data_IF_260300879382
#
_entry.id   IF_260300879382
#
_cell.length_a   1.000
_cell.length_b   1.000
_cell.length_c   1.000
_cell.angle_alpha   90.00
_cell.angle_beta   90.00
_cell.angle_gamma   90.00
#
_symmetry.space_group_name_H-M   'P 1'
#
loop_
_entity.id
_entity.type
_entity.pdbx_description
1 polymer ?
#
# COMPACT_ATOMS: atom_id res chain seq x y z
N UNK A 1 -8.27 -0.44 10.33
CA UNK A 1 -9.51 -0.57 10.83
C UNK A 1 -10.42 -2.07 10.43
N UNK A 2 -11.06 -2.45 11.80
CA UNK A 2 -11.70 -3.28 12.18
C UNK A 2 -12.85 -3.40 10.66
N UNK A 3 -13.41 -2.75 10.10
CA UNK A 3 -14.09 -3.53 9.30
C UNK A 3 -13.67 -4.19 7.69
N UNK A 4 -12.79 -3.72 7.32
CA UNK A 4 -11.51 -3.94 6.39
C UNK A 4 -11.13 -5.43 6.66
N UNK A 5 -10.87 -5.57 7.83
CA UNK A 5 -10.31 -6.95 8.43
C UNK A 5 -11.48 -7.96 8.01
N UNK A 6 -12.62 -7.69 8.73
CA UNK A 6 -13.83 -8.28 8.85
C UNK A 6 -14.30 -8.73 7.34
N UNK A 7 -14.51 -7.84 6.39
CA UNK A 7 -14.42 -7.73 4.96
C UNK A 7 -13.90 -8.54 4.26
N UNK A 8 -12.39 -8.77 4.61
CA UNK A 8 -11.64 -8.82 4.07
C UNK A 8 -11.49 -10.64 3.87
N UNK A 9 -11.64 -11.09 5.72
CA UNK A 9 -12.35 -12.78 6.04
C UNK A 9 -13.15 -13.03 5.44
N UNK A 10 -14.24 -12.21 5.41
CA UNK A 10 -15.53 -12.71 4.49
C UNK A 10 -15.44 -13.23 3.54
N UNK A 11 -14.59 -12.59 2.69
CA UNK A 11 -13.86 -13.14 1.57
C UNK A 11 -14.18 -14.39 1.09
N UNK A 12 -12.91 -15.13 1.84
CA UNK A 12 -12.32 -16.61 1.97
C UNK A 12 -11.75 -16.68 3.24
N UNK A 13 -12.38 -17.93 3.88
CA UNK A 13 -11.66 -18.56 5.32
C UNK A 13 -11.01 -19.14 5.15
N UNK A 14 -9.74 -18.96 3.83
CA UNK A 14 -8.18 -19.67 4.16
C UNK A 14 -7.53 -17.89 3.97
N UNK A 15 -7.90 -17.05 4.62
CA UNK A 15 -7.28 -15.45 4.64
C UNK A 15 -7.07 -15.38 6.02
N UNK A 16 -5.89 -15.38 6.53
CA UNK A 16 -5.19 -14.97 7.44
C UNK A 16 -4.82 -13.26 7.42
N UNK A 17 -5.59 -12.64 7.92
CA UNK A 17 -5.57 -10.98 7.47
C UNK A 17 -5.37 -10.63 8.89
N UNK A 18 -4.13 -9.61 9.39
CA UNK A 18 -3.67 -9.26 10.53
C UNK A 18 -3.71 -7.80 10.12
N UNK A 19 -4.91 -6.98 11.38
CA UNK A 19 -4.76 -5.43 11.24
C UNK A 19 -3.51 -5.07 11.77
N UNK A 20 -3.41 -3.37 10.89
CA UNK A 20 -2.24 -2.76 12.01
C UNK A 20 -3.05 -1.16 12.39
N UNK A 21 -2.39 -0.71 13.59
CA UNK A 21 -3.14 0.79 13.61
C UNK A 21 -1.95 1.38 14.87
N UNK A 22 -1.27 2.42 14.48
CA UNK A 22 -0.80 3.34 15.56
C UNK A 22 -0.72 3.20 17.24
N UNK A 23 -2.17 2.85 17.05
CA UNK A 23 -2.97 3.34 18.89
C UNK A 23 -2.79 2.00 19.66
N UNK A 24 -2.71 2.39 20.91
CA UNK A 24 -2.76 1.17 21.45
C UNK A 24 -3.91 0.70 21.80
N UNK A 25 -4.89 0.83 21.20
CA UNK A 25 -6.01 0.49 21.14
C UNK A 25 -6.29 -0.62 20.35
N UNK A 26 -5.41 -1.07 19.39
CA UNK A 26 -5.47 -1.84 18.01
C UNK A 26 -5.42 -3.37 19.08
N UNK A 27 -4.60 -3.55 19.87
CA UNK A 27 -4.53 -4.55 21.14
C UNK A 27 -6.34 -5.17 21.81
N UNK A 28 -6.79 -4.10 21.31
CA UNK A 28 -7.93 -4.57 21.65
C UNK A 28 -8.82 -5.48 20.97
N UNK A 29 -8.55 -5.52 19.72
CA UNK A 29 -9.22 -6.56 18.71
C UNK A 29 -8.25 -7.90 18.13
N UNK A 30 -9.37 -8.86 18.27
CA UNK A 30 -8.37 -10.10 17.85
C UNK A 30 -8.09 -9.80 16.47
N UNK A 31 -6.61 -10.39 16.25
CA UNK A 31 -6.26 -10.69 15.03
C UNK A 31 -5.38 -8.95 14.73
N UNK A 32 -5.40 -7.99 15.00
CA UNK A 32 -5.00 -6.49 15.41
C UNK A 32 -3.55 -6.25 16.29
N UNK A 33 -2.18 -5.67 15.96
CA UNK A 33 -0.99 -5.17 16.31
C UNK A 33 -1.02 -3.62 16.35
N UNK A 34 -0.25 -3.50 17.17
CA UNK A 34 -0.15 -2.24 17.34
C UNK A 34 1.18 -2.04 16.80
N UNK A 35 1.50 -1.37 15.61
CA UNK A 35 1.99 -0.91 14.70
C UNK A 35 2.24 0.68 13.95
N UNK A 36 3.48 1.06 13.74
CA UNK A 36 3.84 1.93 13.12
C UNK A 36 4.43 0.89 11.57
N UNK A 37 3.35 1.56 10.69
CA UNK A 37 3.41 0.96 9.29
C UNK A 37 4.76 1.61 8.37
N UNK A 38 5.57 2.54 9.01
CA UNK A 38 6.95 3.10 8.43
C UNK A 38 8.24 2.17 8.75
N UNK A 39 7.69 1.30 9.89
CA UNK A 39 8.93 0.22 10.50
C UNK A 39 8.53 -0.92 10.01
N UNK A 40 9.73 -1.49 9.39
CA UNK A 40 9.87 -2.94 8.91
C UNK A 40 9.37 -3.76 10.38
N UNK A 41 8.84 -4.67 9.45
CA UNK A 41 8.35 -6.08 10.71
C UNK A 41 8.92 -7.25 10.32
N UNK A 42 10.03 -7.60 11.10
CA UNK A 42 10.88 -8.87 10.64
C UNK A 42 10.03 -10.48 9.96
N UNK A 43 8.87 -10.44 10.91
CA UNK A 43 8.16 -11.60 10.72
C UNK A 43 7.02 -11.17 9.44
N UNK A 44 6.82 -10.06 8.70
CA UNK A 44 6.13 -9.82 7.90
C UNK A 44 7.04 -9.60 6.32
N UNK A 45 8.34 -9.47 7.13
CA UNK A 45 9.17 -9.29 5.72
C UNK A 45 9.21 -10.59 4.22
N UNK A 46 8.75 -10.58 3.18
CA UNK A 46 8.77 -11.39 2.30
C UNK A 46 7.96 -12.42 2.90
N UNK A 47 7.01 -12.48 3.50
CA UNK A 47 5.55 -13.01 3.68
C UNK A 47 4.15 -13.13 3.72
N UNK A 48 4.22 -11.98 2.84
CA UNK A 48 2.56 -11.54 2.74
C UNK A 48 2.43 -12.10 1.10
N UNK A 49 1.10 -12.21 1.00
CA UNK A 49 0.44 -12.30 0.00
C UNK A 49 -0.34 -11.46 -0.60
N UNK A 50 -0.31 -10.11 0.02
CA UNK A 50 -1.39 -8.92 0.14
C UNK A 50 -1.31 -8.08 1.19
N UNK A 51 -0.51 -6.90 0.69
CA UNK A 51 -1.05 -5.40 1.45
C UNK A 51 -2.17 -5.22 1.11
N UNK A 52 -2.73 -4.16 2.37
CA UNK A 52 -4.41 -3.23 1.49
C UNK A 52 -4.26 -2.57 2.68
N UNK A 53 -4.01 -1.15 2.16
CA UNK A 53 -4.10 0.22 2.87
C UNK A 53 -5.41 1.18 2.24
N UNK A 54 -6.03 1.71 2.81
CA UNK A 54 -6.66 3.16 2.71
C UNK A 54 -5.93 4.50 3.63
N UNK A 55 -5.03 3.91 4.35
CA UNK A 55 -4.08 5.10 5.39
C UNK A 55 -2.77 5.97 4.92
N UNK A 56 -2.74 5.77 3.34
CA UNK A 56 -1.43 6.34 2.88
C UNK A 56 -1.29 7.89 3.28
N UNK A 57 -2.13 8.80 3.17
CA UNK A 57 -2.44 10.10 3.38
C UNK A 57 -2.06 10.03 5.17
N UNK A 58 -2.52 9.38 5.65
CA UNK A 58 -1.98 9.53 7.08
C UNK A 58 -0.76 9.45 7.23
N UNK A 59 0.13 9.32 6.36
CA UNK A 59 1.93 9.04 6.29
C UNK A 59 2.78 10.49 5.97
N UNK A 60 3.27 10.74 7.07
CA UNK A 60 4.36 11.64 7.56
C UNK A 60 5.70 11.49 6.05
N UNK A 61 5.68 9.97 5.88
CA UNK A 61 6.86 9.78 4.81
C UNK A 61 6.31 8.64 4.33
N UNK A 62 5.10 8.63 2.84
CA UNK A 62 4.70 8.17 2.20
C UNK A 62 5.48 7.21 1.07
N UNK A 63 6.51 7.61 1.24
CA UNK A 63 7.89 6.63 0.07
C UNK A 63 8.36 5.47 1.31
N UNK A 64 8.93 6.02 2.29
CA UNK A 64 9.11 5.07 3.42
C UNK A 64 7.96 3.90 3.57
N UNK A 65 6.94 4.42 3.58
CA UNK A 65 5.46 3.60 4.01
C UNK A 65 5.21 2.74 2.48
N UNK A 66 4.91 3.02 1.79
CA UNK A 66 5.31 2.26 0.61
C UNK A 66 6.30 1.40 0.37
N UNK A 67 7.42 1.68 0.50
CA UNK A 67 8.51 0.87 0.51
C UNK A 67 8.77 -0.39 1.51
N UNK A 68 8.40 -0.11 2.68
CA UNK A 68 8.21 -0.94 4.22
C UNK A 68 6.76 -1.69 3.66
N UNK A 69 5.59 -1.09 2.78
CA UNK A 69 4.63 -2.34 2.34
C UNK A 69 4.74 -3.23 1.64
N UNK A 70 6.08 -2.63 0.50
CA UNK A 70 6.41 -3.69 -0.46
C UNK A 70 7.67 -5.07 0.12
N UNK A 71 8.23 -4.70 1.15
CA UNK A 71 9.06 -5.40 1.78
C UNK A 71 8.69 -6.48 2.13
N UNK A 72 7.27 -6.08 2.65
CA UNK A 72 6.72 -7.31 2.87
C UNK A 72 6.01 -8.63 2.03
N UNK A 73 5.99 -8.11 0.96
CA UNK A 73 5.24 -8.68 0.02
C UNK A 73 6.32 -10.14 -0.16
N UNK A 74 5.66 -11.44 -0.18
CA UNK A 74 6.01 -12.53 -1.05
C UNK A 74 6.16 -12.01 -2.64
N UNK A 75 7.30 -12.54 -3.61
CA UNK A 75 7.48 -12.41 -4.95
C UNK A 75 6.32 -12.16 -5.48
N UNK A 76 5.25 -12.75 -5.67
CA UNK A 76 3.88 -12.37 -6.03
C UNK A 76 2.93 -11.65 -5.68
N UNK A 77 3.35 -11.00 -4.42
CA UNK A 77 2.54 -10.59 -3.71
C UNK A 77 1.88 -8.94 -4.29
N UNK A 78 0.73 -8.93 -3.75
CA UNK A 78 0.27 -7.53 -4.03
C UNK A 78 0.15 -6.27 -3.49
N UNK A 79 0.21 -5.49 -3.51
CA UNK A 79 0.15 -4.20 -2.86
C UNK A 79 -1.28 -3.14 -3.23
N UNK A 80 -2.37 -3.23 -2.23
CA UNK A 80 -3.45 -2.63 -2.56
C UNK A 80 -3.84 -0.97 -1.98
N UNK A 81 -3.76 0.23 -2.55
CA UNK A 81 -3.54 0.89 -2.49
C UNK A 81 -5.07 1.47 -2.58
N UNK A 82 -5.93 1.69 -1.47
CA UNK A 82 -7.01 2.53 -2.10
C UNK A 82 -6.94 3.98 -1.62
N UNK A 83 -7.31 5.03 -2.62
CA UNK A 83 -7.69 6.23 -2.41
C UNK A 83 -8.78 7.12 -2.91
N UNK A 84 -9.04 8.06 -2.10
CA UNK A 84 -10.08 9.04 -2.76
C UNK A 84 -9.70 10.13 -2.78
N UNK A 85 -11.06 11.09 -3.38
CA UNK A 85 -10.92 12.65 -3.28
C UNK A 85 -10.46 13.40 -2.27
N UNK A 86 -11.02 12.87 -0.95
CA UNK A 86 -10.77 13.28 0.48
C UNK A 86 -9.20 13.15 1.00
N UNK A 87 -8.67 12.43 0.03
CA UNK A 87 -7.28 11.84 0.20
C UNK A 87 -6.04 13.03 -0.96
N UNK A 88 -6.91 13.93 -1.31
CA UNK A 88 -6.32 14.76 -2.36
C UNK A 88 -5.93 16.36 -1.21
N UNK A 89 -5.01 16.73 -1.88
CA UNK A 89 -4.55 18.32 -1.60
C UNK A 89 -5.07 19.02 -0.31
N UNK A 90 -6.84 19.12 -0.96
CA UNK A 90 -7.62 19.98 -0.48
C UNK A 90 -8.20 19.35 0.91
N UNK A 91 -7.72 18.32 1.19
CA UNK A 91 -7.95 17.00 2.22
C UNK A 91 -6.75 17.20 3.53
N UNK A 92 -5.78 17.58 2.75
CA UNK A 92 -4.47 17.33 3.73
C UNK A 92 -4.45 18.19 4.92
N UNK A 93 -3.78 17.95 6.33
CA UNK A 93 -4.22 17.92 7.43
C UNK A 93 -2.91 17.81 7.96
N UNK A 94 -2.99 18.29 9.47
CA UNK A 94 -1.56 17.48 10.14
C UNK A 94 -1.96 16.55 10.27
N UNK A 95 -2.93 15.49 10.61
CA UNK A 95 -3.49 14.15 10.92
C UNK A 95 -3.56 13.31 9.67
N UNK A 96 -3.57 14.24 8.58
CA UNK A 96 -3.25 13.42 6.99
C UNK A 96 -2.56 14.20 6.37
N UNK A 97 -0.84 14.40 6.25
CA UNK A 97 -0.47 14.62 6.14
C UNK A 97 -0.07 14.70 4.29
N UNK A 98 0.02 13.65 3.77
CA UNK A 98 -0.24 13.01 2.47
C UNK A 98 -1.13 13.60 1.28
N UNK A 99 -1.20 14.63 0.82
CA UNK A 99 -2.50 14.98 0.12
C UNK A 99 -2.31 14.62 -1.67
N UNK A 100 -2.41 13.76 -2.27
CA UNK A 100 -2.52 13.57 -3.78
C UNK A 100 -3.83 13.39 -4.22
N UNK A 101 -3.99 13.90 -5.64
CA UNK A 101 -5.09 13.33 -6.30
C UNK A 101 -5.15 12.45 -7.27
N UNK A 102 -6.13 11.23 -6.85
CA UNK A 102 -6.56 10.11 -7.17
C UNK A 102 -5.66 9.99 -8.77
N UNK A 103 -5.78 11.49 -9.52
CA UNK A 103 -5.55 11.08 -10.72
C UNK A 103 -3.81 10.85 -11.24
N UNK A 104 -3.61 11.28 -10.18
CA UNK A 104 -1.54 11.95 -10.24
C UNK A 104 -1.13 10.83 -9.40
N UNK A 105 -1.82 10.54 -8.57
CA UNK A 105 -1.16 8.77 -7.45
C UNK A 105 -0.52 7.83 -8.28
N UNK A 106 -0.46 7.44 -9.57
CA UNK A 106 0.41 6.27 -10.42
C UNK A 106 1.48 7.32 -10.93
N UNK A 107 1.53 8.36 -11.38
CA UNK A 107 2.46 9.17 -11.38
C UNK A 107 3.71 9.23 -10.32
N UNK A 108 3.15 9.74 -9.01
CA UNK A 108 3.96 9.90 -7.65
C UNK A 108 4.52 8.15 -7.19
N UNK A 109 3.61 7.32 -7.69
CA UNK A 109 4.00 5.93 -7.11
C UNK A 109 5.53 5.71 -8.35
N UNK A 110 5.39 5.96 -9.49
CA UNK A 110 6.14 5.83 -10.57
C UNK A 110 7.40 6.42 -10.49
N UNK A 111 7.73 8.07 -10.15
CA UNK A 111 8.48 8.56 -9.85
C UNK A 111 9.42 7.93 -8.42
N UNK A 112 8.43 7.48 -7.43
CA UNK A 112 8.93 6.85 -6.52
C UNK A 112 10.12 5.53 -6.67
N UNK A 113 9.48 4.58 -7.39
CA UNK A 113 9.61 3.33 -7.41
C UNK A 113 9.91 2.78 -8.67
N UNK A 114 9.59 3.82 -9.74
CA UNK A 114 10.46 3.27 -11.21
C UNK A 114 10.10 1.66 -11.53
N UNK A 115 10.91 1.33 -12.20
CA UNK A 115 11.30 -0.28 -12.13
C UNK A 115 11.01 -1.37 -11.59
N UNK A 116 11.19 -0.96 -10.03
CA UNK A 116 10.82 -1.89 -9.10
C UNK A 116 9.60 -1.92 -9.01
N UNK A 117 8.53 -1.45 -9.44
CA UNK A 117 7.30 -1.90 -9.49
C UNK A 117 6.35 -1.55 -10.71
N UNK A 118 4.87 -2.54 -11.03
CA UNK A 118 4.05 -2.12 -12.47
C UNK A 118 3.15 -1.84 -11.53
N UNK A 119 2.17 -1.43 -11.94
CA UNK A 119 0.99 -0.75 -11.89
C UNK A 119 -0.20 -1.67 -12.84
N UNK A 120 -0.58 -2.89 -12.34
CA UNK A 120 -1.14 -3.84 -12.77
C UNK A 120 -2.90 -3.62 -12.98
N UNK A 121 -3.71 -2.50 -12.19
CA UNK A 121 -5.00 -2.21 -12.10
C UNK A 121 -5.30 -0.83 -11.25
N UNK A 122 -5.65 -0.06 -12.40
CA UNK A 122 -6.40 1.08 -11.89
C UNK A 122 -7.78 0.93 -11.63
N UNK A 123 -8.27 0.65 -10.71
CA UNK A 123 -9.97 0.88 -10.51
C UNK A 123 -10.20 2.17 -9.92
N UNK A 124 -11.29 3.08 -10.85
CA UNK A 124 -11.94 3.79 -9.82
C UNK A 124 -13.75 3.17 -9.59
N UNK A 125 -14.23 3.16 -8.58
CA UNK A 125 -15.33 2.79 -8.14
C UNK A 125 -16.22 4.27 -7.40
N UNK A 126 -16.90 4.15 -8.28
CA UNK A 126 -18.64 4.97 -8.07
C UNK A 126 -19.11 4.64 -6.53
N UNK A 127 -19.04 5.25 -5.87
CA UNK A 127 -20.23 5.05 -4.54
C UNK A 127 -21.18 6.36 -4.67
N UNK A 128 -22.32 5.40 -4.02
CA UNK A 128 -23.55 5.91 -4.12
C UNK A 128 -23.74 7.55 -3.09
N UNK A 129 -22.50 7.64 -2.34
CA UNK A 129 -21.98 8.95 -1.31
C UNK A 129 -21.27 10.17 -1.93
N UNK A 130 -21.32 10.08 -3.31
CA UNK A 130 -20.17 10.81 -4.07
C UNK A 130 -18.72 11.12 -3.16
N UNK A 131 -18.34 10.29 -2.76
CA UNK A 131 -17.29 9.27 -3.14
C UNK A 131 -16.55 8.77 -4.05
N UNK A 132 -15.60 9.10 -5.32
CA UNK A 132 -14.75 7.77 -6.08
C UNK A 132 -14.13 7.60 -5.21
N UNK A 133 -14.22 5.98 -4.77
CA UNK A 133 -12.52 5.19 -4.43
C UNK A 133 -12.16 4.69 -5.65
N UNK A 134 -10.42 4.68 -5.48
CA UNK A 134 -9.49 4.47 -6.61
C UNK A 134 -8.74 3.24 -5.88
N UNK A 135 -8.72 1.94 -6.56
CA UNK A 135 -7.86 1.00 -6.07
C UNK A 135 -6.74 0.85 -6.84
N UNK A 136 -5.36 1.23 -6.40
CA UNK A 136 -4.05 1.00 -7.16
C UNK A 136 -4.08 -0.15 -6.64
N UNK A 137 -3.61 -1.26 -7.81
CA UNK A 137 -3.10 -2.48 -7.07
C UNK A 137 -1.70 -2.51 -8.31
N UNK A 138 -0.68 -2.56 -7.13
CA UNK A 138 0.80 -2.40 -7.41
C UNK A 138 1.20 -3.92 -7.52
N UNK A 139 2.32 -4.62 -8.93
CA UNK A 139 2.93 -5.70 -7.67
C UNK A 139 4.85 -4.86 -7.77
N UNK A 140 5.11 -5.81 -6.99
CA UNK A 140 6.74 -5.91 -6.92
C UNK A 140 7.78 -6.57 -8.26
N UNK A 141 8.17 -5.72 -9.01
CA UNK A 141 8.56 -6.23 -10.00
C UNK A 141 9.73 -7.15 -10.09
N UNK A 142 10.33 -8.66 -10.40
CA UNK A 142 11.55 -9.07 -10.14
C UNK A 142 12.98 -8.32 -10.34
N UNK A 143 13.71 -7.84 -9.87
CA UNK A 143 14.72 -7.41 -10.27
C UNK A 143 15.15 -8.46 -11.37
N UNK A 144 15.01 -8.27 -12.59
CA UNK A 144 15.73 -8.18 -13.74
C UNK A 144 16.92 -7.47 -13.56
N UNK A 145 18.00 -8.22 -12.79
CA UNK A 145 19.45 -7.70 -13.21
C UNK A 145 19.59 -7.77 -14.85
N UNK A 146 19.72 -7.51 -15.72
CA UNK A 146 20.43 -7.55 -16.78
C UNK A 146 21.23 -6.62 -16.58
N UNK A 147 22.08 -6.93 -16.07
CA UNK A 147 23.45 -5.98 -16.59
C UNK A 147 23.75 -6.40 -18.29
N UNK A 148 23.54 -4.91 -18.33
CA UNK A 148 24.12 -4.82 -19.82
C UNK A 148 25.28 -4.58 -19.20
N UNK A 149 26.26 -5.61 -19.73
CA UNK A 149 27.81 -5.60 -19.66
C UNK A 149 27.77 -4.57 -20.76
N UNK A 150 27.95 -3.49 -21.05
CA UNK A 150 29.06 -2.97 -21.64
C UNK A 150 30.30 -3.44 -21.69
N UNK A 151 30.53 -3.76 -22.79
CA UNK A 151 31.45 -4.45 -23.97
C UNK A 151 32.31 -3.69 -23.95
N UNK A 152 33.06 -2.89 -23.50
CA UNK A 152 33.88 -1.74 -23.71
C UNK A 152 34.28 -2.12 -24.89
N UNK A 153 34.81 -1.34 -26.00
CA UNK A 153 34.72 -1.14 -27.33
C UNK A 153 36.28 -0.85 -26.97
N UNK A 154 36.97 -1.72 -27.66
CA UNK A 154 38.44 -1.44 -28.05
C UNK A 154 38.86 -0.67 -28.89
#
# INVERSE_FOLDING_TARGET
NRFEQNFLRSLSRTFDVIGTDISETATDYENSVQWDFHNVNPAWSGNQDFVYTNSLDQSWQPHVAVETWLSQLKENGILIIEHTHAHGPSGASEMDPFGVKPTVMPYVLTMWFGSQISISHSVAKKSNMDKDSWLFVLKKNQHSVSLIKSDALV
#
